data_IF_776036478808
#
_entry.id   IF_776036478808
#
_cell.length_a   1.000
_cell.length_b   1.000
_cell.length_c   1.000
_cell.angle_alpha   90.00
_cell.angle_beta   90.00
_cell.angle_gamma   90.00
#
_symmetry.space_group_name_H-M   'P 1'
#
loop_
_entity.id
_entity.type
_entity.pdbx_description
1 polymer ?
#
# COMPACT_ATOMS: atom_id res chain seq x y z
N UNK A 1 8.88 -5.54 3.75
CA UNK A 1 9.93 -6.20 3.30
C UNK A 1 10.89 -5.36 3.98
N UNK A 2 11.72 -4.60 3.46
CA UNK A 2 13.08 -3.78 3.44
C UNK A 2 13.33 -3.30 5.09
N UNK A 3 12.52 -3.49 6.30
CA UNK A 3 12.73 -3.35 7.46
C UNK A 3 12.35 -4.62 8.31
N UNK A 4 11.97 -5.63 7.95
CA UNK A 4 11.51 -6.88 8.55
C UNK A 4 12.48 -7.41 9.60
N UNK A 5 13.40 -7.66 8.50
CA UNK A 5 14.44 -8.44 9.20
C UNK A 5 15.21 -7.44 10.59
N UNK A 6 15.30 -6.12 10.49
CA UNK A 6 15.37 -5.31 11.43
C UNK A 6 14.47 -6.00 13.05
N UNK A 7 13.02 -6.16 12.95
CA UNK A 7 12.78 -7.00 14.25
C UNK A 7 12.78 -8.55 13.87
N UNK A 8 13.19 -9.14 13.16
CA UNK A 8 13.47 -10.47 13.63
C UNK A 8 14.83 -10.45 14.28
N UNK A 9 15.75 -9.81 13.95
CA UNK A 9 17.07 -9.49 14.49
C UNK A 9 16.80 -9.44 15.83
N UNK A 10 16.21 -8.17 15.81
CA UNK A 10 15.75 -8.27 17.44
C UNK A 10 15.26 -9.05 18.56
N UNK A 11 14.50 -9.99 18.08
CA UNK A 11 13.59 -10.79 18.51
C UNK A 11 14.52 -12.30 18.34
N UNK A 12 15.42 -12.10 17.90
CA UNK A 12 16.55 -13.74 17.78
C UNK A 12 17.70 -13.00 18.65
N UNK A 13 18.19 -11.84 18.77
CA UNK A 13 19.02 -11.78 19.72
C UNK A 13 19.04 -11.16 21.32
N UNK A 14 19.74 -11.85 21.96
CA UNK A 14 19.93 -11.12 24.08
C UNK A 14 19.68 -9.25 23.76
N UNK A 15 18.71 -8.79 23.29
CA UNK A 15 19.17 -7.20 23.03
C UNK A 15 19.27 -6.81 21.80
N UNK A 16 19.68 -5.16 21.87
CA UNK A 16 19.24 -4.78 20.68
C UNK A 16 20.65 -4.29 19.87
N UNK A 17 21.46 -5.36 19.27
CA UNK A 17 22.34 -5.00 19.00
C UNK A 17 22.64 -4.33 17.25
N UNK A 18 21.79 -3.30 16.87
CA UNK A 18 21.73 -2.73 15.36
C UNK A 18 21.96 -1.70 15.89
N UNK A 19 22.54 -1.16 16.93
CA UNK A 19 22.83 0.23 17.31
C UNK A 19 21.88 1.14 17.07
N UNK A 20 21.95 2.79 17.41
CA UNK A 20 21.25 3.62 17.35
C UNK A 20 20.52 4.02 16.27
N UNK A 21 21.32 3.72 15.24
CA UNK A 21 20.78 4.27 13.81
C UNK A 21 19.21 3.76 13.31
N UNK A 22 19.90 2.26 13.49
CA UNK A 22 18.74 1.32 12.92
C UNK A 22 17.64 1.40 14.39
N UNK A 23 17.93 1.83 15.57
CA UNK A 23 16.52 1.48 16.65
C UNK A 23 15.66 3.11 16.11
N UNK A 24 16.17 4.16 15.83
CA UNK A 24 15.47 4.86 14.84
C UNK A 24 14.67 5.30 13.88
N UNK A 25 15.32 5.04 12.96
CA UNK A 25 14.95 4.17 11.68
C UNK A 25 14.28 3.49 10.92
N UNK A 26 14.28 2.01 12.05
CA UNK A 26 12.88 1.18 11.83
C UNK A 26 11.83 1.80 12.19
N UNK A 27 11.31 2.42 13.05
CA UNK A 27 10.29 2.41 13.90
C UNK A 27 9.99 3.56 12.78
N UNK A 28 10.82 5.08 12.73
CA UNK A 28 10.71 5.77 11.51
C UNK A 28 9.85 5.40 10.11
N UNK A 29 10.50 4.55 9.24
CA UNK A 29 10.46 3.53 8.31
C UNK A 29 9.04 3.17 8.06
N UNK A 30 8.76 2.36 9.65
CA UNK A 30 7.59 1.54 9.40
C UNK A 30 6.09 2.34 9.25
N UNK A 31 6.62 3.77 10.56
CA UNK A 31 5.50 4.43 10.60
C UNK A 31 4.94 5.42 8.87
N UNK A 32 6.10 5.92 7.85
CA UNK A 32 5.91 6.53 6.83
C UNK A 32 5.33 5.75 6.11
N UNK A 33 5.71 3.65 5.84
CA UNK A 33 5.54 3.07 4.71
C UNK A 33 4.08 2.94 4.98
N UNK A 34 3.68 3.00 6.32
CA UNK A 34 2.21 2.67 6.86
C UNK A 34 1.11 4.28 5.89
N UNK A 35 1.67 5.00 6.83
CA UNK A 35 0.56 6.11 6.19
C UNK A 35 1.14 6.41 4.46
N UNK A 36 1.89 6.23 4.35
CA UNK A 36 1.88 6.56 2.54
C UNK A 36 1.45 5.12 1.51
N UNK A 37 1.42 4.36 2.02
CA UNK A 37 0.47 2.99 1.88
C UNK A 37 -1.12 3.52 2.00
N UNK A 38 -1.69 3.80 2.76
CA UNK A 38 -2.64 3.93 3.30
C UNK A 38 -3.64 5.30 2.46
N UNK A 39 -2.56 6.54 2.51
CA UNK A 39 -3.37 7.59 1.78
C UNK A 39 -2.68 7.15 0.09
N UNK A 40 -2.05 6.48 -0.31
CA UNK A 40 -1.97 6.33 -1.40
C UNK A 40 -3.36 5.40 -2.13
N UNK A 41 -4.07 4.32 -1.25
CA UNK A 41 -4.93 3.53 -1.22
C UNK A 41 -6.33 4.56 -0.91
N UNK A 42 -6.25 5.79 -0.22
CA UNK A 42 -7.24 5.92 -0.19
C UNK A 42 -7.32 7.45 -1.68
N UNK A 43 -6.51 7.61 -2.02
CA UNK A 43 -6.70 8.19 -3.28
C UNK A 43 -7.10 7.64 -4.20
N UNK A 44 -6.36 6.49 -4.23
CA UNK A 44 -7.20 5.23 -5.61
C UNK A 44 -8.93 5.29 -5.35
N UNK A 45 -8.67 5.26 -4.13
CA UNK A 45 -10.40 4.86 -3.76
C UNK A 45 -11.36 6.26 -4.37
N UNK A 46 -10.77 7.54 -3.89
CA UNK A 46 -11.41 9.07 -4.17
C UNK A 46 -10.79 8.89 -5.95
N UNK A 47 -10.24 8.70 -6.51
CA UNK A 47 -10.00 8.63 -7.95
C UNK A 47 -11.46 7.92 -8.88
N UNK A 48 -11.38 6.80 -8.31
CA UNK A 48 -12.49 5.64 -8.90
C UNK A 48 -13.93 6.08 -8.09
N UNK A 49 -14.19 6.74 -6.97
CA UNK A 49 -15.15 7.30 -6.41
C UNK A 49 -15.82 8.61 -7.34
N UNK A 50 -15.00 9.44 -7.73
CA UNK A 50 -15.21 10.87 -8.29
C UNK A 50 -15.33 10.74 -10.23
N UNK A 51 -14.59 9.30 -10.44
CA UNK A 51 -14.24 9.13 -11.76
C UNK A 51 -15.52 8.08 -12.36
N UNK A 52 -15.88 7.00 -11.20
CA UNK A 52 -17.14 6.50 -11.38
C UNK A 52 -18.53 6.76 -11.12
N UNK A 53 -18.41 7.26 -10.27
CA UNK A 53 -19.77 8.23 -9.85
C UNK A 53 -20.28 9.28 -10.00
N UNK A 54 -19.25 10.40 -10.40
CA UNK A 54 -19.46 11.90 -10.73
C UNK A 54 -18.74 12.00 -12.25
N UNK A 55 -18.19 10.93 -12.95
CA UNK A 55 -17.85 10.87 -14.53
C UNK A 55 -16.94 11.80 -14.81
N UNK A 56 -16.17 12.21 -13.65
CA UNK A 56 -15.06 13.10 -13.72
C UNK A 56 -13.93 12.51 -14.57
N UNK A 57 -13.25 13.80 -15.80
CA UNK A 57 -12.30 13.61 -17.16
C UNK A 57 -11.25 13.04 -16.10
N UNK A 58 -10.48 11.80 -16.60
CA UNK A 58 -9.33 10.87 -16.23
C UNK A 58 -8.03 12.09 -16.36
N UNK A 59 -8.41 12.77 -17.57
CA UNK A 59 -6.95 13.64 -17.82
C UNK A 59 -7.12 14.76 -16.35
N UNK A 60 -7.63 15.17 -15.56
CA UNK A 60 -7.75 16.06 -14.19
C UNK A 60 -6.78 15.01 -13.18
N UNK A 61 -6.96 13.98 -13.16
CA UNK A 61 -6.90 13.08 -12.14
C UNK A 61 -5.10 12.95 -12.37
N UNK A 62 -5.03 12.43 -13.58
CA UNK A 62 -3.49 12.08 -14.61
C UNK A 62 -2.35 13.77 -14.15
N UNK A 63 -3.14 14.61 -14.52
CA UNK A 63 -2.50 16.03 -14.10
C UNK A 63 -2.02 16.07 -12.52
N UNK A 64 -2.64 15.81 -11.77
CA UNK A 64 -2.21 15.99 -10.41
C UNK A 64 -1.42 14.82 -9.88
N UNK A 65 -1.43 13.66 -10.05
CA UNK A 65 -1.05 12.36 -9.69
C UNK A 65 0.59 12.63 -9.30
N UNK A 66 1.00 13.15 -9.57
CA UNK A 66 2.35 13.46 -9.24
C UNK A 66 2.82 14.96 -8.12
N UNK A 67 1.67 15.73 -8.25
CA UNK A 67 1.63 16.45 -6.96
C UNK A 67 0.42 15.85 -5.73
N UNK A 68 -0.17 14.39 -5.80
CA UNK A 68 -0.66 14.26 -4.68
C UNK A 68 0.64 13.01 -4.15
N UNK A 69 1.20 12.50 -5.57
CA UNK A 69 2.29 12.05 -4.66
C UNK A 69 3.48 12.30 -3.53
N UNK A 70 3.72 13.77 -4.00
CA UNK A 70 4.58 14.49 -3.51
C UNK A 70 3.74 15.19 -1.76
N UNK A 71 2.26 15.26 -1.91
CA UNK A 71 1.90 15.31 -0.83
C UNK A 71 1.72 14.20 0.51
N UNK A 72 1.96 12.86 -0.68
CA UNK A 72 1.30 11.74 0.24
C UNK A 72 3.07 11.32 0.99
N UNK A 73 4.03 11.50 0.41
CA UNK A 73 5.38 10.93 0.82
C UNK A 73 5.54 12.27 1.58
N UNK A 74 5.47 13.69 2.01
CA UNK A 74 6.01 14.78 2.76
C UNK A 74 4.96 14.55 3.60
N UNK A 75 3.91 14.38 4.30
CA UNK A 75 2.53 13.87 4.93
C UNK A 75 3.08 12.43 5.84
N UNK A 76 3.65 11.67 5.25
CA UNK A 76 3.97 10.62 5.32
C UNK A 76 5.31 10.41 6.86
N UNK A 77 6.51 11.60 5.62
CA UNK A 77 7.59 11.58 6.65
C UNK A 77 7.23 12.42 7.69
N UNK A 78 6.28 13.39 7.70
CA UNK A 78 6.00 14.29 8.79
C UNK A 78 5.46 13.53 9.97
N UNK A 79 4.49 12.39 9.76
CA UNK A 79 3.75 11.75 10.81
C UNK A 79 5.20 10.33 11.34
N UNK A 80 5.83 10.12 10.41
CA UNK A 80 6.81 8.85 11.10
C UNK A 80 8.00 10.19 11.68
N UNK A 81 8.33 11.12 11.53
CA UNK A 81 9.67 11.69 12.56
C UNK A 81 9.29 12.23 13.53
N UNK A 82 8.38 11.74 14.50
CA UNK A 82 8.57 11.67 15.90
C UNK A 82 8.78 10.61 16.22
N UNK A 83 9.20 9.44 15.43
CA UNK A 83 9.83 8.30 15.88
C UNK A 83 11.64 8.21 16.02
N UNK A 84 12.13 9.07 15.02
CA UNK A 84 13.38 9.60 15.37
C UNK A 84 14.11 10.06 16.81
N UNK A 85 12.92 11.13 16.92
CA UNK A 85 13.23 11.74 17.99
C UNK A 85 12.66 10.91 19.46
N UNK A 86 11.71 10.05 19.33
CA UNK A 86 11.36 9.43 20.31
C UNK A 86 12.11 7.94 21.16
N UNK A 87 12.48 7.10 19.76
CA UNK A 87 13.50 6.11 19.91
C UNK A 87 14.79 6.05 20.25
N UNK A 88 15.19 5.78 21.37
CA UNK A 88 16.61 6.16 21.66
C UNK A 88 16.67 3.95 22.44
N UNK A 89 18.15 4.33 21.97
CA UNK A 89 19.28 3.44 22.42
C UNK A 89 19.41 3.61 23.97
N UNK A 90 18.95 2.55 24.69
CA UNK A 90 18.84 2.02 26.00
C UNK A 90 19.87 1.43 26.66
N UNK A 91 20.35 1.28 27.65
CA UNK A 91 21.72 0.35 28.30
C UNK A 91 21.64 0.39 29.89
N UNK A 92 21.87 -0.55 30.21
CA UNK A 92 21.51 -0.84 31.30
C UNK A 92 22.35 -2.02 31.71
N UNK A 93 23.54 -2.09 33.09
CA UNK A 93 24.80 -2.65 32.98
C UNK A 93 24.16 -4.06 34.26
N UNK A 94 24.30 -4.75 33.98
CA UNK A 94 23.93 -6.19 34.50
C UNK A 94 25.95 -6.41 35.20
N UNK A 95 25.47 -7.55 36.55
CA UNK A 95 26.81 -8.02 36.94
C UNK A 95 27.92 -8.40 35.88
N UNK A 96 27.32 -8.60 35.71
CA UNK A 96 28.31 -9.59 34.49
C UNK A 96 28.46 -9.09 32.93
N UNK A 97 27.57 -7.94 32.58
CA UNK A 97 27.34 -7.52 30.91
C UNK A 97 26.71 -6.67 30.93
N UNK A 98 26.79 -5.87 29.88
CA UNK A 98 25.78 -4.76 29.41
C UNK A 98 24.79 -4.95 28.83
N UNK A 99 23.35 -4.51 28.80
CA UNK A 99 22.30 -4.85 27.97
C UNK A 99 21.84 -3.88 27.36
N UNK A 100 21.91 -3.92 26.31
CA UNK A 100 20.75 -2.93 24.79
C UNK A 100 19.87 -3.32 24.86
N UNK A 101 19.09 -1.96 24.57
CA UNK A 101 17.26 -2.20 24.18
C UNK A 101 17.53 -1.10 23.25
N UNK A 102 16.10 -1.04 22.82
CA UNK A 102 15.73 -0.10 21.74
C UNK A 102 14.07 0.34 22.15
N UNK A 103 13.93 1.53 22.83
CA UNK A 103 13.37 1.88 23.86
C UNK A 103 12.31 3.42 22.91
N UNK A 104 10.77 3.27 23.44
CA UNK A 104 10.70 4.88 23.41
C UNK A 104 11.09 5.64 24.44
N UNK A 105 11.65 7.08 24.83
CA UNK A 105 11.70 7.97 26.17
C UNK A 105 10.85 8.79 25.80
N UNK A 106 9.07 8.60 26.04
CA UNK A 106 8.59 9.26 26.36
C UNK A 106 7.99 9.46 27.36
N UNK A 107 8.00 10.59 28.17
CA UNK A 107 7.35 11.14 29.62
C UNK A 107 6.27 10.95 30.07
N UNK A 108 7.18 9.95 31.55
CA UNK A 108 5.74 9.37 32.38
C UNK A 108 5.41 11.10 32.89
N UNK A 109 4.04 10.72 33.10
CA UNK A 109 3.40 11.17 34.06
C UNK A 109 2.25 10.77 35.21
N UNK A 110 1.98 11.28 36.34
CA UNK A 110 1.21 10.90 37.44
C UNK A 110 -0.23 10.87 36.99
N UNK A 111 -1.61 10.27 37.56
CA UNK A 111 -2.91 10.28 37.09
C UNK A 111 -3.08 11.35 38.35
N UNK A 112 -3.56 12.38 38.48
CA UNK A 112 -4.24 13.31 39.02
C UNK A 112 -3.50 13.12 40.69
N UNK A 113 -2.42 13.34 40.87
CA UNK A 113 -1.54 13.06 41.89
C UNK A 113 -1.78 11.57 42.70
N UNK A 114 -2.05 10.48 42.17
CA UNK A 114 -2.00 9.31 42.54
C UNK A 114 -0.92 8.66 42.49
N UNK A 115 -0.62 7.14 42.30
CA UNK A 115 0.45 6.11 42.05
C UNK A 115 0.65 5.82 40.97
N UNK A 116 -0.36 5.85 40.10
CA UNK A 116 -0.37 5.54 38.53
C UNK A 116 0.35 6.42 37.53
N UNK A 117 1.14 5.84 36.99
CA UNK A 117 1.89 6.29 35.97
C UNK A 117 1.56 5.78 34.69
N UNK A 118 1.42 7.03 33.29
CA UNK A 118 1.21 6.97 32.59
C UNK A 118 2.31 7.57 31.51
N UNK A 119 1.71 7.23 30.23
CA UNK A 119 2.91 7.81 29.07
C UNK A 119 1.79 9.14 28.04
N UNK A 120 1.62 9.78 28.27
CA UNK A 120 0.17 10.60 27.45
C UNK A 120 0.43 11.00 26.31
N UNK A 121 1.43 11.62 26.01
CA UNK A 121 2.29 11.63 24.79
C UNK A 121 2.19 10.48 23.79
N UNK A 122 2.81 9.66 24.98
CA UNK A 122 2.64 8.35 23.50
C UNK A 122 1.28 7.78 23.08
N UNK A 123 0.52 7.44 24.32
CA UNK A 123 -1.26 7.25 24.22
C UNK A 123 -1.08 8.20 23.00
N UNK A 124 -1.25 9.53 23.20
CA UNK A 124 -2.09 10.48 22.41
C UNK A 124 -1.45 10.16 20.57
N UNK A 125 -0.32 10.07 20.39
CA UNK A 125 0.61 9.80 19.30
C UNK A 125 -0.11 8.80 18.62
N UNK A 126 0.39 7.13 19.65
CA UNK A 126 -0.45 5.86 18.75
C UNK A 126 -1.71 5.81 18.16
N UNK A 127 -2.67 6.91 19.70
CA UNK A 127 -4.19 6.96 19.05
C UNK A 127 -4.31 7.39 17.49
N UNK A 128 -4.00 8.60 18.03
CA UNK A 128 -4.35 9.50 16.75
C UNK A 128 -3.56 9.39 15.51
N UNK A 129 -2.34 8.62 15.50
CA UNK A 129 -2.03 7.94 14.02
C UNK A 129 -3.10 6.54 14.23
N UNK A 130 -3.27 5.64 14.83
CA UNK A 130 -4.14 4.40 14.21
C UNK A 130 -5.64 4.87 14.04
N UNK A 131 -6.16 5.65 14.65
CA UNK A 131 -7.42 6.24 14.44
C UNK A 131 -7.77 7.41 13.25
N UNK A 132 -6.66 8.37 12.99
CA UNK A 132 -6.53 9.36 12.03
C UNK A 132 -5.93 8.72 10.48
N UNK A 133 -5.05 8.16 10.82
CA UNK A 133 -4.03 7.57 9.49
C UNK A 133 -5.06 6.03 9.56
N UNK A 134 -5.30 5.22 10.28
CA UNK A 134 -5.88 3.75 9.89
C UNK A 134 -7.28 3.19 9.73
N UNK A 135 -8.23 3.79 11.05
CA UNK A 135 -9.22 3.34 11.10
C UNK A 135 -10.12 4.00 10.32
N UNK A 136 -10.18 5.31 10.37
CA UNK A 136 -11.20 6.70 9.63
C UNK A 136 -10.80 6.49 7.91
N UNK A 137 -9.63 6.31 7.45
CA UNK A 137 -9.33 6.08 5.96
C UNK A 137 -10.06 4.75 5.50
N UNK A 138 -10.29 3.76 6.54
CA UNK A 138 -10.65 2.00 6.21
C UNK A 138 -12.21 2.52 6.13
N UNK A 139 -12.53 3.42 6.59
CA UNK A 139 -14.20 3.04 6.54
C UNK A 139 -14.27 3.94 5.52
N UNK A 140 -13.87 5.11 5.41
CA UNK A 140 -13.83 6.06 4.38
C UNK A 140 -13.84 5.46 2.77
N UNK A 141 -12.54 4.94 2.35
CA UNK A 141 -12.75 3.85 1.62
C UNK A 141 -13.60 2.79 1.39
N UNK A 142 -13.62 1.89 2.32
CA UNK A 142 -14.85 1.01 2.29
C UNK A 142 -16.48 1.61 1.88
N UNK A 143 -16.50 2.75 2.42
CA UNK A 143 -17.77 3.13 2.04
C UNK A 143 -17.37 3.74 0.82
N UNK A 144 -16.75 4.76 -0.10
CA UNK A 144 -16.45 4.70 -1.12
C UNK A 144 -16.40 3.51 -2.02
N UNK A 145 -16.06 2.24 -1.90
CA UNK A 145 -15.84 1.05 -2.64
C UNK A 145 -17.22 0.60 -2.79
N UNK A 146 -18.07 0.61 -1.51
CA UNK A 146 -19.69 0.29 -1.96
C UNK A 146 -20.27 1.76 -2.67
N UNK A 147 -20.15 2.73 -2.77
CA UNK A 147 -20.76 3.18 -3.72
C UNK A 147 -20.58 3.10 -5.10
N UNK A 148 -19.46 2.96 -5.17
CA UNK A 148 -18.76 2.81 -6.61
C UNK A 148 -19.14 1.22 -7.12
N UNK A 149 -19.71 0.53 -6.40
CA UNK A 149 -19.94 -1.14 -6.75
C UNK A 149 -21.34 -0.67 -7.14
N UNK A 150 -22.17 0.36 -6.16
CA UNK A 150 -23.19 0.40 -6.59
C UNK A 150 -23.82 0.66 -7.69
N UNK A 151 -22.94 1.71 -7.95
CA UNK A 151 -22.85 2.63 -9.41
C UNK A 151 -22.50 1.61 -10.61
N UNK A 152 -22.15 0.80 -10.66
CA UNK A 152 -21.43 0.02 -11.75
C UNK A 152 -22.39 -1.20 -11.67
N UNK A 153 -23.43 -1.34 -10.74
CA UNK A 153 -24.06 -2.23 -11.15
C UNK A 153 -25.54 -1.49 -11.19
N UNK A 154 -25.94 -0.41 -11.11
CA UNK A 154 -27.17 -0.07 -11.19
C UNK A 154 -26.60 0.76 -12.96
N UNK A 155 -25.80 0.89 -13.11
CA UNK A 155 -25.71 1.44 -14.76
C UNK A 155 -25.62 0.73 -15.89
N UNK A 156 -26.24 -0.77 -15.21
CA UNK A 156 -26.85 -1.89 -16.01
C UNK A 156 -28.35 -1.93 -15.96
N UNK A 157 -28.86 -0.66 -16.79
CA UNK A 157 -30.56 -1.09 -16.55
C UNK A 157 -31.14 -2.30 -17.79
N UNK A 158 -31.99 -3.31 -17.01
CA UNK A 158 -32.45 -4.58 -18.22
C UNK A 158 -33.21 -3.86 -19.05
N UNK A 159 -32.43 -3.67 -20.30
CA UNK A 159 -33.59 -3.01 -21.79
C UNK A 159 -32.58 -2.26 -22.08
N UNK A 160 -31.39 -1.22 -21.90
CA UNK A 160 -30.52 -0.91 -22.58
C UNK A 160 -30.03 -1.35 -23.51
N UNK A 161 -29.53 -0.81 -24.97
CA UNK A 161 -29.11 -1.48 -26.10
C UNK A 161 -27.75 -0.95 -25.78
N UNK A 162 -26.52 -1.11 -25.16
CA UNK A 162 -25.71 -1.11 -25.11
C UNK A 162 -24.62 -1.47 -25.44
N UNK A 163 -23.84 -0.63 -26.55
CA UNK A 163 -22.59 -1.53 -27.42
C UNK A 163 -21.53 -2.61 -26.82
N UNK A 164 -21.39 -3.44 -28.15
CA UNK A 164 -20.23 -4.34 -27.22
C UNK A 164 -19.26 -4.06 -26.70
N UNK A 165 -19.17 -2.79 -26.98
CA UNK A 165 -17.77 -1.89 -26.55
C UNK A 165 -17.88 -1.21 -25.34
N UNK A 166 -18.85 -0.70 -24.92
CA UNK A 166 -19.21 -0.06 -23.65
C UNK A 166 -19.51 -1.53 -22.56
N UNK A 167 -19.88 -2.70 -23.08
CA UNK A 167 -20.29 -4.05 -22.29
C UNK A 167 -18.66 -3.95 -21.80
N UNK A 168 -17.66 -4.49 -22.44
CA UNK A 168 -16.08 -4.81 -22.77
C UNK A 168 -15.41 -3.67 -21.64
N UNK A 169 -15.82 -2.64 -21.31
CA UNK A 169 -15.33 -1.59 -20.99
C UNK A 169 -15.78 -1.34 -18.90
N UNK A 170 -17.03 -1.59 -18.90
CA UNK A 170 -17.57 -1.90 -17.85
C UNK A 170 -16.84 -3.06 -17.43
N UNK A 171 -16.72 -4.04 -17.92
CA UNK A 171 -16.36 -5.33 -17.92
C UNK A 171 -15.11 -4.83 -16.66
N UNK A 172 -14.01 -4.26 -17.94
CA UNK A 172 -12.90 -3.98 -17.15
C UNK A 172 -12.64 -3.23 -16.04
N UNK A 173 -14.26 -2.22 -15.86
CA UNK A 173 -13.46 -1.38 -14.86
C UNK A 173 -14.38 -2.09 -13.77
N UNK A 174 -15.22 -2.73 -13.95
CA UNK A 174 -15.89 -3.92 -12.90
C UNK A 174 -13.99 -4.93 -12.04
N UNK A 175 -13.79 -5.38 -12.90
CA UNK A 175 -12.81 -6.54 -12.69
C UNK A 175 -11.92 -5.45 -12.23
N UNK A 176 -11.11 -4.27 -12.11
CA UNK A 176 -10.48 -3.46 -11.60
C UNK A 176 -10.68 -2.85 -10.25
N UNK A 177 -11.86 -2.42 -10.05
CA UNK A 177 -12.78 -2.29 -8.67
C UNK A 177 -12.86 -3.62 -7.67
N UNK A 178 -12.97 -4.51 -8.45
CA UNK A 178 -13.02 -5.62 -7.61
C UNK A 178 -11.50 -5.75 -7.10
N UNK A 179 -10.47 -5.49 -8.14
CA UNK A 179 -9.15 -6.04 -7.83
C UNK A 179 -8.98 -5.05 -6.30
N UNK A 180 -9.00 -3.79 -6.15
CA UNK A 180 -8.87 -2.56 -5.63
C UNK A 180 -9.21 -3.08 -4.20
N UNK A 181 -10.64 -3.20 -4.43
CA UNK A 181 -11.65 -3.89 -3.29
C UNK A 181 -10.60 -5.13 -2.14
N UNK A 182 -10.66 -6.42 -2.89
CA UNK A 182 -9.04 -7.37 -2.53
C UNK A 182 -7.66 -6.78 -2.11
N UNK A 183 -7.51 -5.42 -2.52
CA UNK A 183 -6.00 -4.77 -1.87
C UNK A 183 -6.46 -4.08 -0.48
N UNK A 184 -7.76 -3.32 -0.60
CA UNK A 184 -8.11 -2.78 0.75
C UNK A 184 -8.23 -3.98 1.66
N UNK A 185 -9.36 -4.69 1.31
CA UNK A 185 -9.41 -6.07 2.36
C UNK A 185 -8.23 -6.47 3.18
N UNK A 186 -7.11 -6.72 2.00
CA UNK A 186 -6.03 -7.53 2.58
C UNK A 186 -5.66 -6.41 3.37
N UNK A 187 -4.97 -5.28 2.90
CA UNK A 187 -4.54 -4.23 3.61
C UNK A 187 -4.98 -3.98 5.25
N UNK A 188 -6.79 -3.71 5.14
CA UNK A 188 -7.35 -3.46 6.82
C UNK A 188 -7.08 -5.00 7.32
N UNK A 189 -6.94 -6.20 6.58
CA UNK A 189 -7.12 -7.25 7.63
C UNK A 189 -5.56 -7.71 7.90
N UNK A 190 -4.88 -7.17 7.31
CA UNK A 190 -3.00 -8.01 7.35
C UNK A 190 -2.56 -6.77 8.41
N UNK A 191 -3.06 -5.38 8.66
CA UNK A 191 -2.84 -4.29 9.91
C UNK A 191 -3.03 -4.22 11.06
N UNK A 192 -4.72 -4.80 11.03
CA UNK A 192 -5.46 -5.03 12.08
C UNK A 192 -4.88 -5.56 13.57
N UNK A 193 -4.22 -7.45 13.21
CA UNK A 193 -3.73 -7.51 14.57
C UNK A 193 -2.70 -6.45 15.27
N UNK A 194 -2.24 -5.71 14.32
CA UNK A 194 -1.08 -4.82 15.00
C UNK A 194 -1.60 -3.63 15.82
N UNK A 195 -2.59 -2.71 14.80
CA UNK A 195 -3.25 -1.68 15.51
C UNK A 195 -3.96 -2.24 16.81
N UNK A 196 -4.56 -3.14 17.33
CA UNK A 196 -5.20 -3.70 18.28
C UNK A 196 -4.13 -4.07 19.08
N UNK A 197 -2.93 -5.15 18.97
CA UNK A 197 -2.26 -4.88 19.78
C UNK A 197 -1.48 -3.78 20.38
N UNK A 198 -1.08 -2.94 19.35
CA UNK A 198 -0.57 -1.68 19.76
C UNK A 198 -1.49 -0.50 20.87
N UNK A 199 -2.83 -0.62 20.45
CA UNK A 199 -3.43 0.15 21.09
C UNK A 199 -3.93 -0.49 22.50
N UNK A 200 -3.80 -2.14 22.83
CA UNK A 200 -4.35 -2.51 23.86
C UNK A 200 -3.21 -2.19 24.96
N UNK A 201 -1.53 -2.38 24.05
CA UNK A 201 -0.52 -2.18 25.20
C UNK A 201 -0.77 -0.66 25.86
N UNK A 202 -0.92 0.40 24.86
CA UNK A 202 -0.91 1.78 25.48
C UNK A 202 -2.08 1.80 26.61
N UNK A 203 -3.35 1.35 26.40
CA UNK A 203 -4.73 1.72 27.24
C UNK A 203 -4.52 0.26 28.81
N UNK A 204 -3.36 -0.40 28.80
CA UNK A 204 -3.52 -1.49 29.43
C UNK A 204 -2.54 -0.53 30.61
N UNK A 205 -2.59 -0.17 31.97
CA UNK A 205 -2.65 0.30 33.19
C UNK A 205 -0.55 -0.34 33.52
N UNK A 206 0.28 0.58 33.73
CA UNK A 206 1.59 0.28 34.15
C UNK A 206 2.10 -0.64 35.00
N UNK A 207 1.20 -0.69 35.75
CA UNK A 207 1.33 -1.54 36.83
C UNK A 207 0.53 -3.32 36.65
N UNK A 208 -0.31 -3.54 35.74
CA UNK A 208 -0.48 -4.95 35.44
C UNK A 208 0.70 -5.79 34.30
N UNK A 209 0.79 -6.60 34.06
CA UNK A 209 1.36 -7.39 32.99
C UNK A 209 0.82 -7.51 32.06
N UNK A 210 1.47 -8.03 30.59
CA UNK A 210 0.41 -8.43 29.56
C UNK A 210 -0.05 -9.43 30.00
N UNK A 211 -1.08 -10.08 28.95
CA UNK A 211 -1.37 -11.31 29.18
C UNK A 211 -0.77 -12.19 28.31
N UNK A 212 -0.78 -13.98 29.23
CA UNK A 212 0.19 -14.65 28.88
C UNK A 212 -0.39 -15.18 27.35
N UNK A 213 1.02 -15.09 26.43
CA UNK A 213 0.66 -15.13 24.70
C UNK A 213 0.83 -13.62 23.85
N UNK A 214 0.94 -12.38 25.14
CA UNK A 214 0.90 -10.93 24.00
C UNK A 214 1.81 -11.23 23.11
N UNK A 215 3.34 -11.62 23.56
CA UNK A 215 4.16 -11.15 23.20
C UNK A 215 4.27 -12.10 21.37
N UNK A 216 3.92 -13.70 21.61
CA UNK A 216 3.47 -14.08 20.15
C UNK A 216 2.59 -13.75 19.25
N UNK A 217 1.33 -13.12 20.13
CA UNK A 217 0.25 -12.67 19.34
C UNK A 217 1.28 -11.40 18.76
N UNK A 218 1.93 -10.66 19.24
CA UNK A 218 2.42 -9.37 18.79
C UNK A 218 2.96 -9.79 17.86
N UNK A 219 4.08 -10.21 17.91
CA UNK A 219 4.94 -11.33 16.21
C UNK A 219 4.32 -11.52 15.56
N UNK A 220 3.22 -12.51 15.64
CA UNK A 220 2.25 -13.10 14.53
C UNK A 220 1.55 -11.54 13.72
N UNK A 221 1.10 -10.75 14.93
CA UNK A 221 0.36 -9.59 14.11
C UNK A 221 1.54 -8.80 12.94
N UNK A 222 2.62 -8.78 13.43
CA UNK A 222 3.82 -8.14 13.04
C UNK A 222 4.22 -8.64 11.92
N UNK A 223 4.57 -9.92 11.45
CA UNK A 223 4.71 -11.11 10.59
C UNK A 223 3.58 -10.52 9.36
N UNK A 224 1.63 -10.57 10.06
CA UNK A 224 1.06 -10.49 9.06
C UNK A 224 0.91 -8.93 8.60
N UNK A 225 1.26 -8.03 9.26
CA UNK A 225 1.77 -6.48 8.89
C UNK A 225 2.41 -6.20 7.48
N UNK A 226 3.71 -7.33 7.71
CA UNK A 226 4.74 -6.71 7.06
C UNK A 226 4.49 -7.79 5.46
N UNK A 227 3.98 -9.13 5.99
CA UNK A 227 3.10 -9.83 4.89
C UNK A 227 2.27 -9.38 3.72
N UNK A 228 1.78 -8.03 3.90
CA UNK A 228 0.89 -7.21 3.27
C UNK A 228 1.29 -6.21 1.98
N UNK A 229 2.98 -6.56 2.14
CA UNK A 229 3.62 -5.79 0.75
C UNK A 229 3.47 -7.36 -0.11
N UNK A 230 3.97 -8.46 0.68
CA UNK A 230 4.09 -9.38 -0.59
C UNK A 230 2.79 -9.99 -1.81
N UNK A 231 1.73 -9.66 -0.82
CA UNK A 231 0.25 -10.41 -1.70
C UNK A 231 0.19 -9.39 -2.47
N UNK A 232 0.68 -7.95 -2.64
CA UNK A 232 0.21 -6.90 -3.53
C UNK A 232 0.68 -7.61 -4.84
N UNK A 233 1.81 -8.24 -5.62
CA UNK A 233 2.13 -9.14 -6.83
C UNK A 233 1.11 -9.85 -6.84
N UNK A 234 0.58 -10.69 -6.25
CA UNK A 234 -0.06 -12.13 -6.24
C UNK A 234 -1.69 -11.54 -6.65
N UNK A 235 -1.91 -10.39 -6.03
CA UNK A 235 -3.30 -9.67 -6.15
C UNK A 235 -3.24 -9.48 -7.97
N UNK A 236 -2.20 -8.87 -7.91
CA UNK A 236 -1.94 -8.05 -9.63
C UNK A 236 -1.79 -9.58 -10.82
N UNK A 237 -0.92 -10.47 -10.37
CA UNK A 237 -1.14 -11.52 -11.25
C UNK A 237 -2.04 -12.27 -11.13
N UNK A 238 -3.18 -12.85 -10.34
CA UNK A 238 -4.52 -12.79 -10.46
C UNK A 238 -5.63 -11.97 -11.58
N UNK A 239 -5.51 -10.23 -11.06
CA UNK A 239 -6.29 -9.39 -11.54
C UNK A 239 -6.32 -8.96 -12.75
N UNK A 240 -4.58 -8.73 -12.62
CA UNK A 240 -4.34 -8.07 -13.80
C UNK A 240 -3.68 -8.38 -14.70
N UNK A 241 -4.63 -8.63 -16.07
CA UNK A 241 -4.17 -9.20 -17.66
C UNK A 241 -2.80 -8.68 -18.09
N UNK A 242 -2.90 -7.46 -17.75
CA UNK A 242 -1.54 -6.69 -18.31
C UNK A 242 0.14 -7.02 -17.23
N UNK A 243 -0.47 -6.99 -16.25
CA UNK A 243 0.66 -7.75 -15.12
C UNK A 243 0.90 -8.60 -15.59
N UNK A 244 0.32 -10.19 -15.35
CA UNK A 244 0.20 -11.62 -16.19
C UNK A 244 1.01 -11.36 -17.07
N UNK A 245 0.67 -10.48 -18.31
CA UNK A 245 1.27 -10.54 -19.83
C UNK A 245 3.14 -10.01 -19.49
N UNK A 246 2.96 -9.17 -18.90
CA UNK A 246 4.57 -8.58 -18.03
C UNK A 246 5.42 -9.08 -17.17
N UNK A 247 4.66 -10.12 -15.97
CA UNK A 247 5.67 -11.23 -15.46
C UNK A 247 5.55 -12.68 -16.58
N UNK A 248 4.87 -12.75 -17.09
CA UNK A 248 5.12 -13.89 -18.42
C UNK A 248 6.11 -13.14 -19.48
N UNK A 249 6.23 -12.18 -19.78
CA UNK A 249 6.97 -11.55 -20.75
C UNK A 249 8.95 -11.44 -19.95
N UNK A 250 9.32 -11.52 -18.38
CA UNK A 250 10.23 -11.76 -17.48
C UNK A 250 10.19 -13.03 -17.81
N UNK A 251 9.59 -14.12 -17.28
CA UNK A 251 9.82 -15.51 -16.81
C UNK A 251 9.83 -16.71 -18.00
N UNK A 252 8.90 -15.64 -19.33
CA UNK A 252 8.88 -17.04 -20.39
C UNK A 252 9.84 -16.34 -21.63
N UNK A 253 10.50 -17.60 -22.08
CA UNK A 253 11.81 -17.45 -23.05
C UNK A 253 10.71 -16.78 -23.98
N UNK A 254 11.39 -15.78 -24.88
CA UNK A 254 11.51 -15.03 -26.02
C UNK A 254 11.12 -15.58 -27.35
N UNK A 255 9.59 -15.92 -27.28
CA UNK A 255 9.72 -16.36 -28.75
C UNK A 255 9.27 -15.17 -29.77
N UNK A 256 10.24 -14.70 -30.33
CA UNK A 256 9.86 -13.11 -31.10
C UNK A 256 8.92 -13.63 -32.29
N UNK A 257 7.74 -13.10 -32.30
CA UNK A 257 6.89 -13.30 -33.23
C UNK A 257 6.98 -12.26 -34.32
N UNK A 258 8.01 -12.51 -35.18
CA UNK A 258 7.79 -11.86 -36.62
C UNK A 258 6.34 -11.68 -37.34
N UNK A 259 6.11 -10.28 -36.92
CA UNK A 259 5.14 -9.72 -37.50
C UNK A 259 5.39 -9.32 -39.43
N UNK A 260 5.05 -10.62 -39.64
CA UNK A 260 4.96 -10.73 -41.86
C UNK A 260 3.56 -9.24 -41.68
N UNK A 261 4.08 -8.48 -42.32
CA UNK A 261 2.95 -7.12 -42.60
C UNK A 261 2.34 -7.61 -43.90
N UNK A 262 1.08 -8.22 -43.38
CA UNK A 262 0.09 -8.46 -44.90
C UNK A 262 -0.46 -7.50 -45.41
N UNK A 263 0.11 -6.25 -45.91
CA UNK A 263 -0.86 -5.27 -46.72
C UNK A 263 -1.99 -5.90 -47.14
N UNK A 264 -2.54 -5.99 -47.03
CA UNK A 264 -4.39 -5.74 -47.45
C UNK A 264 -4.08 -4.58 -48.65
N UNK A 265 -3.92 -4.04 -49.83
CA UNK A 265 -4.37 -3.12 -50.58
C UNK A 265 -5.90 -4.22 -51.67
N UNK A 266 -6.74 -3.22 -50.81
CA UNK A 266 -8.12 -3.70 -51.82
C UNK A 266 -7.94 -2.12 -53.18
N UNK A 267 -8.74 -2.47 -54.54
CA UNK A 267 -8.41 -2.60 -55.30
C UNK A 267 -9.19 -1.01 -55.96
N UNK A 268 -8.51 -0.65 -56.83
CA UNK A 268 -9.03 0.47 -58.20
C UNK A 268 -8.66 -0.10 -59.45
N UNK A 269 -9.67 -0.24 -60.39
CA UNK A 269 -9.15 -0.12 -61.84
C UNK A 269 -8.16 0.88 -62.05
N UNK A 270 -6.91 0.28 -63.16
CA UNK A 270 -6.64 1.46 -64.40
C UNK A 270 -5.74 0.73 -65.24
N UNK A 271 -6.37 0.45 -66.75
CA UNK A 271 -5.48 0.06 -67.52
C UNK A 271 -4.24 1.47 -68.05
N UNK A 272 -3.10 1.34 -68.13
CA UNK A 272 -2.53 1.17 -69.43
C UNK A 272 -0.80 0.52 -69.26
N UNK A 273 -0.83 0.34 -71.04
CA UNK A 273 0.39 -0.42 -71.63
C UNK A 273 1.98 -0.19 -70.83
N UNK A 274 2.33 -1.28 -71.02
CA UNK A 274 3.92 -1.54 -71.14
C UNK A 274 4.45 -0.13 -72.02
N UNK A 275 5.76 0.11 -71.32
CA UNK A 275 6.74 0.44 -72.19
C UNK A 275 7.87 0.39 -71.27
N UNK A 276 9.14 -0.14 -71.77
CA UNK A 276 10.65 -0.42 -70.88
C UNK A 276 11.47 1.14 -70.85
N UNK A 277 12.85 0.38 -69.66
CA UNK A 277 13.62 1.05 -69.74
C UNK A 277 14.11 2.18 -68.57
N UNK A 278 15.13 2.42 -67.54
CA UNK A 278 16.23 1.64 -67.40
C UNK A 278 16.68 1.95 -65.83
N UNK A 279 17.90 1.54 -65.32
CA UNK A 279 18.00 1.76 -64.05
C UNK A 279 19.32 2.39 -64.37
N UNK A 280 19.38 3.60 -63.21
CA UNK A 280 20.32 4.09 -62.97
C UNK A 280 20.83 4.36 -61.05
N UNK A 281 22.10 3.85 -60.58
CA UNK A 281 22.72 4.00 -59.82
C UNK A 281 22.62 5.24 -58.73
N UNK A 282 22.59 4.45 -57.19
CA UNK A 282 23.62 5.51 -56.32
C UNK A 282 24.43 6.50 -56.52
N UNK A 283 24.55 7.46 -55.27
CA UNK A 283 25.38 8.27 -54.66
C UNK A 283 25.07 7.48 -53.31
#
# INVERSE_FOLDING_TARGET
>A
LSCYWVGTVADLTDGWILGAFFCKFNAFAQVTSLVASIMSLMLIACDRFFGIVYAMKAHVIERKACHSIIVIWVFSIAAGTPMLVKKKLMSRQWLDYTEMWCDDAWELKTFGGGTEKFRPGRMAYYTIISFILYFIPLVVMAVAYVCVIRTLWTSKAPGERTTKDVNIQTKVKRKVVIMLVFILAVFGLCWMPLQVAMLYSEYKPLTDTLWEGYEDFYYIAQVLAFSNSAINPLLYAGFNDNFRKGFKQMFGCYKKKRYTTLSKVDGEDTYHSSTTMTPVTKM
#
